data_IF_532489369237
#
_entry.id   IF_532489369237
#
_cell.length_a   1.000
_cell.length_b   1.000
_cell.length_c   1.000
_cell.angle_alpha   90.00
_cell.angle_beta   90.00
_cell.angle_gamma   90.00
#
_symmetry.space_group_name_H-M   'P 1'
#
loop_
_entity.id
_entity.type
_entity.pdbx_description
1 polymer ?
#
# COMPACT_ATOMS: atom_id res chain seq x y z
N UNK A 1 10.20 7.74 -5.29
CA UNK A 1 9.74 8.89 -5.25
C UNK A 1 8.32 9.15 -5.36
N UNK A 2 8.16 9.04 -6.74
CA UNK A 2 6.57 8.98 -7.31
C UNK A 2 5.31 8.43 -6.85
N UNK A 3 6.02 7.01 -6.74
CA UNK A 3 4.79 5.94 -5.66
C UNK A 3 4.27 6.22 -4.02
N UNK A 4 5.18 7.15 -3.78
CA UNK A 4 5.01 7.64 -2.57
C UNK A 4 4.19 8.80 -2.00
N UNK A 5 4.19 9.89 -3.44
CA UNK A 5 3.27 11.37 -3.33
C UNK A 5 2.27 10.85 -3.98
N UNK A 6 2.42 9.99 -4.84
CA UNK A 6 0.88 9.84 -5.56
C UNK A 6 0.18 8.81 -4.37
N UNK A 7 0.80 8.23 -3.52
CA UNK A 7 -0.10 7.35 -2.16
C UNK A 7 -0.51 8.60 -1.40
N UNK A 8 0.37 9.35 -0.86
CA UNK A 8 -0.33 10.08 0.12
C UNK A 8 -1.16 11.08 -0.64
N UNK A 9 -1.00 11.90 -1.57
CA UNK A 9 -2.09 12.87 -2.15
C UNK A 9 -3.60 12.02 -2.23
N UNK A 10 -3.39 10.84 -2.83
CA UNK A 10 -4.77 9.93 -3.16
C UNK A 10 -5.00 9.63 -1.70
N UNK A 11 -4.73 9.13 -0.99
CA UNK A 11 -5.17 9.06 0.24
C UNK A 11 -5.78 10.08 1.23
N UNK A 12 -4.62 11.15 1.38
CA UNK A 12 -5.47 12.64 0.98
C UNK A 12 -6.33 12.91 0.66
N UNK A 13 -6.76 12.78 -0.09
CA UNK A 13 -8.41 13.31 -1.42
C UNK A 13 -9.72 12.24 -1.30
N UNK A 14 -8.55 10.56 -0.92
CA UNK A 14 -10.19 9.52 -0.31
C UNK A 14 -10.41 9.92 1.18
N UNK A 15 -9.86 10.02 1.48
CA UNK A 15 -10.02 10.54 3.59
C UNK A 15 -11.10 11.93 3.36
N UNK A 16 -10.83 13.12 2.97
CA UNK A 16 -11.80 14.55 2.50
C UNK A 16 -13.01 13.83 1.88
N UNK A 17 -13.17 12.89 1.11
CA UNK A 17 -14.34 12.53 0.27
C UNK A 17 -15.16 11.41 1.31
N UNK A 18 -14.23 10.83 1.99
CA UNK A 18 -14.92 9.56 3.15
C UNK A 18 -15.68 10.35 4.59
N UNK A 19 -14.76 11.14 4.83
CA UNK A 19 -15.31 12.15 5.53
C UNK A 19 -16.28 12.31 6.76
N UNK A 20 -17.44 12.83 5.63
CA UNK A 20 -18.89 13.03 5.67
C UNK A 20 -19.74 11.54 5.75
N UNK A 21 -19.43 10.66 5.15
CA UNK A 21 -19.91 9.01 4.96
C UNK A 21 -19.52 8.01 6.45
N UNK A 22 -18.33 8.50 6.36
CA UNK A 22 -17.55 7.27 7.89
C UNK A 22 -18.01 6.01 7.23
N UNK A 23 -18.06 5.06 6.58
CA UNK A 23 -18.57 3.92 6.36
C UNK A 23 -17.80 2.73 6.61
N UNK A 24 -18.45 1.99 7.71
CA UNK A 24 -17.98 1.14 8.33
C UNK A 24 -16.63 0.21 7.65
N UNK A 25 -16.47 -0.35 6.77
CA UNK A 25 -15.36 -1.02 6.09
C UNK A 25 -14.51 -0.25 6.35
N UNK A 26 -14.42 1.16 6.00
CA UNK A 26 -13.39 2.69 6.27
C UNK A 26 -12.43 1.73 7.65
N UNK A 27 -12.99 1.78 8.53
CA UNK A 27 -12.14 1.63 10.01
C UNK A 27 -11.53 0.20 9.92
N UNK A 28 -11.69 -0.91 8.67
CA UNK A 28 -10.85 -1.76 8.92
C UNK A 28 -9.66 -1.70 8.16
N UNK A 29 -9.74 -0.21 7.53
CA UNK A 29 -8.57 -0.35 6.79
C UNK A 29 -7.53 0.23 7.30
N UNK A 30 -8.19 1.43 8.24
CA UNK A 30 -7.68 2.37 8.64
C UNK A 30 -6.42 1.90 10.18
N UNK A 31 -7.55 0.49 10.66
CA UNK A 31 -6.51 -0.26 11.85
C UNK A 31 -5.50 -1.27 11.35
N UNK A 32 -5.72 -1.72 9.86
CA UNK A 32 -4.34 -2.22 9.08
C UNK A 32 -3.39 -1.57 8.81
N UNK A 33 -3.94 0.01 8.48
CA UNK A 33 -2.92 0.52 8.28
C UNK A 33 -2.24 1.06 8.99
N UNK A 34 -2.72 1.47 10.32
CA UNK A 34 -1.98 2.30 11.43
C UNK A 34 -0.96 0.86 12.45
N UNK A 35 -1.38 -0.43 12.07
CA UNK A 35 -0.32 -1.49 12.51
C UNK A 35 0.73 -1.23 11.62
N UNK A 36 0.56 -1.29 9.50
CA UNK A 36 1.76 -1.37 9.08
C UNK A 36 2.73 -0.40 9.18
N UNK A 37 2.14 0.97 9.54
CA UNK A 37 2.51 2.24 9.94
C UNK A 37 3.29 2.12 11.46
N UNK A 38 2.68 1.65 12.39
CA UNK A 38 3.45 1.48 13.61
C UNK A 38 5.16 0.84 13.37
N UNK A 39 4.78 -0.21 13.01
CA UNK A 39 6.17 -0.90 12.63
C UNK A 39 7.33 -0.34 11.28
N UNK A 40 6.53 0.46 10.03
CA UNK A 40 7.30 1.00 9.17
C UNK A 40 7.91 2.23 9.88
N UNK A 41 7.39 2.86 11.00
CA UNK A 41 7.91 4.08 11.51
C UNK A 41 8.72 3.71 13.00
N UNK A 42 8.62 2.73 13.53
CA UNK A 42 9.41 1.95 14.49
C UNK A 42 10.75 1.67 14.00
N UNK A 43 10.70 0.98 12.79
CA UNK A 43 12.15 1.00 11.49
C UNK A 43 12.86 1.82 11.38
N UNK A 44 12.12 3.16 10.84
CA UNK A 44 12.93 4.29 10.68
C UNK A 44 13.05 5.19 11.90
N UNK A 45 12.67 4.79 13.08
CA UNK A 45 13.21 5.48 14.36
C UNK A 45 14.54 4.79 14.62
N UNK A 46 14.64 3.51 14.76
CA UNK A 46 15.68 2.60 15.18
C UNK A 46 17.07 2.58 13.81
N UNK A 47 16.34 3.12 12.93
CA UNK A 47 17.88 3.22 11.98
C UNK A 47 18.51 4.93 11.96
N UNK A 48 17.40 5.78 12.33
CA UNK A 48 17.92 6.93 12.78
C UNK A 48 18.63 7.00 14.01
N UNK A 49 18.81 5.92 14.99
CA UNK A 49 19.44 6.11 16.26
C UNK A 49 21.17 5.29 15.73
N UNK A 50 21.10 5.34 14.27
CA UNK A 50 22.36 4.76 13.66
C UNK A 50 22.87 2.85 14.26
N UNK A 51 21.63 2.71 14.37
CA UNK A 51 21.58 0.52 14.67
C UNK A 51 21.61 0.52 13.21
N UNK A 52 22.65 -0.99 13.21
CA UNK A 52 22.71 -1.41 11.71
C UNK A 52 21.41 -2.24 12.07
N UNK A 53 20.40 -2.01 11.10
CA UNK A 53 19.40 -3.19 11.19
C UNK A 53 19.37 -3.43 9.55
N UNK A 54 19.45 -4.54 9.49
CA UNK A 54 19.73 -5.63 8.52
C UNK A 54 18.44 -5.29 7.53
N UNK A 55 19.20 -5.54 6.05
CA UNK A 55 18.23 -4.98 4.71
C UNK A 55 16.85 -6.21 5.02
N UNK A 56 16.99 -7.27 5.59
CA UNK A 56 15.82 -8.09 5.74
C UNK A 56 14.78 -7.86 6.15
N UNK A 57 14.72 -6.73 7.27
CA UNK A 57 13.79 -6.06 8.06
C UNK A 57 13.10 -4.93 7.19
N UNK A 58 13.50 -4.34 5.91
CA UNK A 58 13.39 -3.57 5.24
C UNK A 58 12.68 -4.42 4.51
N UNK A 59 12.78 -5.47 3.89
CA UNK A 59 12.12 -6.50 2.95
C UNK A 59 10.70 -6.97 3.15
N UNK A 60 10.63 -7.59 5.10
CA UNK A 60 9.58 -7.76 5.42
C UNK A 60 8.41 -6.93 5.69
N UNK A 61 9.25 -5.09 6.01
CA UNK A 61 8.06 -4.04 6.04
C UNK A 61 7.28 -3.68 4.68
N UNK A 62 8.40 -3.69 3.41
CA UNK A 62 7.43 -3.96 2.48
C UNK A 62 6.65 -5.03 1.93
N UNK A 63 6.77 -6.35 2.55
CA UNK A 63 5.85 -7.17 2.35
C UNK A 63 4.98 -6.86 3.15
N UNK A 64 4.62 -6.59 4.16
CA UNK A 64 3.47 -5.94 5.03
C UNK A 64 2.93 -4.97 4.26
N UNK A 65 3.31 -4.17 3.94
CA UNK A 65 2.53 -2.73 3.53
C UNK A 65 1.88 -3.27 2.27
N UNK A 66 2.43 -4.11 1.18
CA UNK A 66 1.66 -5.22 0.46
C UNK A 66 0.51 -5.90 0.67
N UNK A 67 1.08 -7.06 1.59
CA UNK A 67 -0.32 -7.90 2.46
C UNK A 67 -1.16 -6.76 2.87
N UNK A 68 -0.58 -6.04 3.67
CA UNK A 68 -1.89 -4.68 4.17
C UNK A 68 -3.23 -4.28 3.09
N UNK A 69 -2.31 -3.64 1.64
CA UNK A 69 -2.84 -3.62 0.15
C UNK A 69 -3.99 -4.99 -0.10
N UNK A 70 -3.73 -5.90 0.05
CA UNK A 70 -3.97 -7.43 -0.14
C UNK A 70 -5.29 -7.63 0.17
N UNK A 71 -4.75 -7.23 1.79
CA UNK A 71 -6.53 -7.53 2.69
C UNK A 71 -7.44 -6.47 2.34
N UNK A 72 -7.10 -5.17 2.13
CA UNK A 72 -7.94 -4.04 1.79
C UNK A 72 -8.94 -4.20 0.68
N UNK A 73 -7.98 -5.10 -0.78
CA UNK A 73 -9.02 -5.17 -1.89
C UNK A 73 -9.92 -6.61 -1.36
N UNK A 74 -9.26 -7.53 -0.87
CA UNK A 74 -10.40 -8.95 -0.52
C UNK A 74 -11.32 -8.07 0.55
N UNK A 75 -11.51 -7.16 1.32
CA UNK A 75 -12.16 -7.10 2.15
C UNK A 75 -13.01 -6.25 1.61
N UNK A 76 -13.29 -5.19 0.18
CA UNK A 76 -13.39 -4.18 -0.32
C UNK A 76 -14.43 -5.45 -1.71
N UNK A 77 -13.79 -6.55 -1.75
CA UNK A 77 -14.37 -6.76 -2.78
C UNK A 77 -15.22 -8.41 -2.21
N UNK A 78 -15.25 -8.47 -0.76
CA UNK A 78 -16.04 -9.29 0.36
C UNK A 78 -17.82 -8.38 0.02
N UNK A 79 -17.31 -7.27 0.63
CA UNK A 79 -18.62 -5.82 1.01
C UNK A 79 -19.62 -5.44 -0.65
N UNK A 80 -18.37 -5.49 -1.74
CA UNK A 80 -19.03 -5.63 -2.98
C UNK A 80 -20.18 -6.91 -3.30
N UNK A 81 -19.26 -7.70 -3.30
CA UNK A 81 -20.05 -8.90 -3.47
C UNK A 81 -21.23 -9.29 -2.15
N UNK A 82 -21.08 -8.90 -0.76
CA UNK A 82 -22.19 -8.85 -0.03
C UNK A 82 -23.99 -7.58 -0.45
N UNK A 83 -23.38 -6.47 -1.29
CA UNK A 83 -23.97 -5.53 -1.50
C UNK A 83 -25.05 -5.94 -2.83
N UNK A 84 -23.96 -6.79 -3.53
CA UNK A 84 -24.45 -6.80 -5.24
C UNK A 84 -25.21 -8.05 -5.57
N UNK A 85 -24.72 -8.82 -4.97
CA UNK A 85 -25.35 -10.71 -4.90
C UNK A 85 -26.63 -10.75 -3.81
N UNK A 86 -26.24 -10.50 -2.08
CA UNK A 86 -26.97 -10.80 -0.80
C UNK A 86 -28.20 -9.90 -1.43
N UNK A 87 -27.83 -8.23 -1.94
CA UNK A 87 -28.64 -7.24 -2.25
C UNK A 87 -28.99 -6.57 -0.59
N UNK A 88 -27.84 -6.42 0.57
CA UNK A 88 -28.35 -6.40 1.43
C UNK A 88 -28.55 -4.66 1.59
N UNK A 89 -29.23 -4.08 2.42
CA UNK A 89 -29.70 -2.83 2.48
C UNK A 89 -28.91 -2.29 4.07
N UNK A 90 -27.34 -1.84 3.78
CA UNK A 90 -26.41 -1.10 4.40
C UNK A 90 -26.45 0.02 3.81
N UNK A 91 -26.34 1.32 4.75
CA UNK A 91 -26.08 2.13 4.36
C UNK A 91 -24.47 2.51 3.45
N UNK A 92 -24.47 3.11 2.32
CA UNK A 92 -23.37 2.53 1.83
C UNK A 92 -23.34 3.31 0.41
N UNK A 93 -22.32 4.43 0.62
CA UNK A 93 -22.08 5.13 -0.35
C UNK A 93 -21.43 4.85 -1.60
N UNK A 94 -21.81 4.32 -2.93
CA UNK A 94 -21.68 3.28 -3.79
C UNK A 94 -20.06 4.32 -3.91
N UNK A 95 -20.12 5.61 -4.26
CA UNK A 95 -19.21 6.92 -4.93
C UNK A 95 -17.90 6.72 -3.99
N UNK A 96 -18.19 6.34 -2.69
CA UNK A 96 -16.69 6.14 -2.01
C UNK A 96 -15.96 4.73 -2.10
N UNK A 97 -16.67 3.71 -2.24
CA UNK A 97 -16.76 2.73 -2.56
C UNK A 97 -16.10 2.06 -4.03
N UNK A 98 -16.62 2.75 -4.91
CA UNK A 98 -15.76 3.09 -6.38
C UNK A 98 -14.39 3.42 -6.03
N UNK A 99 -14.44 4.69 -5.30
CA UNK A 99 -13.32 5.31 -5.11
C UNK A 99 -12.35 4.43 -4.44
N UNK A 100 -12.11 3.67 -3.43
CA UNK A 100 -11.32 3.12 -2.59
C UNK A 100 -11.26 1.41 -3.70
N UNK A 101 -12.03 1.18 -3.95
CA UNK A 101 -11.89 0.02 -5.06
C UNK A 101 -10.70 0.22 -6.16
N UNK A 102 -10.71 1.00 -6.84
CA UNK A 102 -9.97 2.29 -7.42
C UNK A 102 -9.15 2.58 -7.23
N UNK A 103 -8.53 3.32 -6.40
CA UNK A 103 -7.76 3.25 -5.26
C UNK A 103 -6.66 2.51 -5.26
N UNK A 104 -7.14 1.34 -4.43
CA UNK A 104 -6.56 0.27 -4.00
C UNK A 104 -5.96 -1.16 -4.76
N UNK A 105 -6.50 -1.29 -5.87
CA UNK A 105 -6.49 -1.58 -7.05
C UNK A 105 -4.98 -0.93 -8.05
N UNK A 106 -5.15 0.53 -7.80
CA UNK A 106 -4.19 1.27 -8.24
C UNK A 106 -3.03 0.92 -7.73
N UNK A 107 -2.73 1.27 -6.49
CA UNK A 107 -2.01 0.56 -5.38
C UNK A 107 -0.79 -1.05 -5.28
N UNK A 108 -2.19 -1.67 -5.39
CA UNK A 108 -1.98 -3.27 -5.65
C UNK A 108 -0.86 -3.42 -6.65
N UNK A 109 -1.63 -2.62 -8.21
CA UNK A 109 -0.43 -3.11 -9.28
C UNK A 109 0.52 -2.18 -9.22
N UNK A 110 0.95 -0.86 -8.52
CA UNK A 110 1.75 -0.14 -8.53
C UNK A 110 2.65 -0.84 -7.49
N UNK A 111 2.72 -1.67 -6.53
CA UNK A 111 3.27 -1.84 -5.61
C UNK A 111 3.62 -3.57 -5.79
N UNK A 112 3.09 -4.30 -6.84
CA UNK A 112 3.75 -5.49 -7.43
C UNK A 112 4.30 -5.20 -8.61
N UNK A 113 4.38 -3.78 -9.03
CA UNK A 113 4.98 -3.31 -10.12
C UNK A 113 6.91 -2.97 -9.50
N UNK A 114 6.53 -2.90 -8.08
CA UNK A 114 7.59 -2.14 -7.27
C UNK A 114 8.28 -3.51 -6.79
N UNK A 115 7.23 -4.34 -6.22
CA UNK A 115 8.01 -5.68 -5.46
C UNK A 115 9.16 -6.74 -6.87
N UNK A 116 7.82 -6.79 -8.05
CA UNK A 116 8.94 -7.78 -9.08
C UNK A 116 9.93 -6.72 -9.55
N UNK A 117 9.99 -5.65 -9.59
CA UNK A 117 11.46 -4.59 -9.71
C UNK A 117 11.94 -4.52 -9.03
N UNK A 118 11.59 -4.81 -7.83
CA UNK A 118 12.54 -4.50 -6.55
C UNK A 118 13.87 -5.79 -6.09
N UNK A 119 12.35 -6.85 -5.81
CA UNK A 119 12.93 -8.54 -5.69
C UNK A 119 13.02 -9.48 -6.41
N UNK A 120 12.30 -9.23 -7.41
CA UNK A 120 12.08 -10.45 -8.50
C UNK A 120 13.35 -10.46 -9.40
N UNK A 121 12.94 -9.19 -10.52
CA UNK A 121 13.84 -8.31 -11.88
C UNK A 121 14.79 -7.92 -11.06
N UNK A 122 15.27 -7.22 -10.04
CA UNK A 122 16.18 -6.57 -9.54
C UNK A 122 17.16 -7.18 -8.52
N UNK A 123 16.74 -8.69 -8.32
CA UNK A 123 17.48 -9.35 -7.75
C UNK A 123 18.58 -10.22 -8.07
N UNK A 124 19.59 -9.38 -8.58
CA UNK A 124 20.77 -9.56 -9.36
C UNK A 124 21.30 -8.71 -10.77
N UNK A 125 20.73 -7.87 -11.20
CA UNK A 125 21.46 -7.37 -12.75
C UNK A 125 21.31 -5.66 -12.74
N UNK A 126 20.43 -4.88 -12.03
CA UNK A 126 20.23 -3.63 -11.95
C UNK A 126 21.73 -3.06 -11.43
N UNK A 127 21.56 -3.47 -10.42
CA UNK A 127 22.77 -2.66 -9.57
C UNK A 127 24.63 -2.63 -10.30
N UNK A 128 24.02 -3.81 -10.79
CA UNK A 128 25.59 -4.27 -11.71
C UNK A 128 25.78 -3.24 -12.69
N UNK A 129 24.80 -2.93 -13.75
CA UNK A 129 24.92 -1.85 -14.96
C UNK A 129 24.93 -0.46 -14.90
N UNK A 130 24.70 -0.16 -13.52
CA UNK A 130 24.67 1.72 -13.04
C UNK A 130 26.05 1.48 -12.84
N UNK A 131 26.88 0.73 -12.66
CA UNK A 131 28.56 0.90 -12.22
C UNK A 131 29.48 0.69 -13.67
N UNK A 132 29.12 0.06 -14.19
CA UNK A 132 29.86 -0.25 -15.57
C UNK A 132 29.61 0.92 -16.45
N UNK A 133 28.60 1.64 -16.43
CA UNK A 133 28.17 2.76 -17.51
C UNK A 133 29.12 3.79 -16.91
N UNK A 134 29.20 4.18 -15.94
CA UNK A 134 30.04 5.03 -15.26
C UNK A 134 31.65 5.11 -15.11
N UNK A 135 32.47 3.49 -15.27
CA UNK A 135 33.73 3.73 -15.49
C UNK A 135 34.24 3.76 -17.12
N UNK A 136 33.55 3.85 -18.08
CA UNK A 136 33.66 3.74 -19.37
C UNK A 136 33.57 5.32 -20.12
N UNK A 137 33.87 6.41 -19.23
CA UNK A 137 34.48 7.55 -19.66
C UNK A 137 35.49 8.35 -19.01
#
# INVERSE_FOLDING_TARGET
>A
MFLHWYHHVLTMIYAFYSYPVSPGFNRWGIYLNFFVHAFMYSYYFLRSMKIRVPGFVAQLITTLQILQFVISVVILAHLGFLIYIQKVSCDFAPRIFVLASFMDITYLILFINFFLKSYVIGGGKSKYQSGKKQKSN
#
